data_IF_869440975118
#
_entry.id   IF_869440975118
#
_cell.length_a   1.000
_cell.length_b   1.000
_cell.length_c   1.000
_cell.angle_alpha   90.00
_cell.angle_beta   90.00
_cell.angle_gamma   90.00
#
_symmetry.space_group_name_H-M   'P 1'
#
loop_
_entity.id
_entity.type
_entity.pdbx_description
1 polymer ?
#
# COMPACT_ATOMS: atom_id res chain seq x y z
N UNK A 1 -2.89 1.26 -1.37
CA UNK A 1 -1.49 1.34 0.03
C UNK A 1 -0.22 1.67 -1.34
N UNK A 2 0.63 2.48 -0.58
CA UNK A 2 1.49 3.27 -1.23
C UNK A 2 3.06 1.76 -0.92
N UNK A 3 4.30 2.01 -1.54
CA UNK A 3 5.54 1.24 -1.33
C UNK A 3 5.80 2.12 0.23
N UNK A 4 5.58 3.80 0.47
CA UNK A 4 6.10 4.29 1.67
C UNK A 4 5.23 4.07 2.77
N UNK A 5 3.98 3.35 3.04
CA UNK A 5 3.16 3.22 3.84
C UNK A 5 3.84 1.29 4.27
N UNK A 6 3.74 1.04 2.99
CA UNK A 6 5.13 -0.50 3.15
C UNK A 6 6.27 -0.84 3.77
N UNK A 7 6.68 0.63 3.82
CA UNK A 7 8.28 0.40 4.23
C UNK A 7 7.69 0.92 5.83
N UNK A 8 7.00 2.04 6.05
CA UNK A 8 6.61 2.47 7.39
C UNK A 8 6.21 0.80 8.33
N UNK A 9 5.22 0.23 7.64
CA UNK A 9 4.43 -0.75 8.42
C UNK A 9 5.51 -2.09 8.88
N UNK A 10 6.30 -2.15 7.77
CA UNK A 10 7.59 -3.20 7.51
C UNK A 10 8.44 -3.06 8.59
N UNK A 11 8.91 -1.63 8.34
CA UNK A 11 10.16 -0.98 9.10
C UNK A 11 11.28 -1.38 8.28
N UNK A 12 11.18 -1.83 6.78
CA UNK A 12 11.77 -2.11 6.09
C UNK A 12 12.35 -0.35 5.39
N UNK A 13 13.13 -0.53 4.76
CA UNK A 13 13.90 1.50 4.16
C UNK A 13 12.83 1.08 2.81
N UNK A 14 12.29 1.90 2.52
CA UNK A 14 11.59 2.24 1.17
C UNK A 14 12.72 2.30 -0.39
N UNK A 15 13.84 2.43 0.03
CA UNK A 15 14.54 2.19 -1.13
C UNK A 15 14.66 0.09 -1.37
N UNK A 16 14.59 -0.49 0.27
CA UNK A 16 14.32 -2.04 -0.07
C UNK A 16 13.03 -2.49 -0.89
N UNK A 17 11.95 -1.67 -0.11
CA UNK A 17 10.89 -1.90 -0.55
C UNK A 17 10.52 -1.59 -2.19
N UNK A 18 10.53 -0.71 -2.66
CA UNK A 18 10.94 0.00 -4.49
C UNK A 18 12.23 -1.26 -4.93
N UNK A 19 13.15 -1.88 -4.41
CA UNK A 19 13.81 -2.58 -5.08
C UNK A 19 13.26 -4.08 -5.02
N UNK A 20 12.43 -4.60 -3.95
CA UNK A 20 12.31 -6.06 -3.58
C UNK A 20 10.28 -6.26 -5.01
N UNK A 21 9.62 -4.47 -4.96
CA UNK A 21 8.46 -4.51 -6.06
C UNK A 21 9.59 -4.68 -7.65
N UNK A 22 10.12 -4.44 -7.91
CA UNK A 22 10.84 -3.88 -8.99
C UNK A 22 11.30 -5.64 -9.38
N UNK A 23 12.16 -6.49 -8.36
CA UNK A 23 12.86 -8.05 -8.58
C UNK A 23 11.29 -8.71 -8.66
N UNK A 24 10.33 -8.65 -8.16
CA UNK A 24 9.03 -9.61 -8.58
C UNK A 24 8.88 -9.51 -9.26
N UNK A 25 8.65 -7.69 -10.15
CA UNK A 25 7.89 -7.73 -11.22
C UNK A 25 8.67 -8.38 -12.46
N UNK A 26 10.08 -8.67 -11.98
CA UNK A 26 11.09 -9.10 -13.56
C UNK A 26 10.87 -10.66 -13.23
N UNK A 27 10.26 -11.17 -11.92
CA UNK A 27 9.93 -12.51 -12.17
C UNK A 27 8.69 -13.30 -12.72
N UNK A 28 7.86 -12.29 -12.74
CA UNK A 28 6.55 -12.43 -13.23
C UNK A 28 6.43 -12.46 -15.03
N UNK A 29 6.33 -13.84 -15.46
CA UNK A 29 5.32 -14.35 -16.51
C UNK A 29 4.73 -13.13 -17.61
N UNK A 30 3.70 -12.64 -16.97
CA UNK A 30 2.68 -11.71 -17.20
C UNK A 30 2.22 -10.50 -16.26
N UNK A 31 3.37 -9.50 -16.83
CA UNK A 31 3.14 -8.30 -15.30
C UNK A 31 1.87 -7.64 -15.65
N UNK A 32 0.94 -7.74 -16.54
CA UNK A 32 -0.20 -6.65 -16.85
C UNK A 32 -1.37 -7.48 -15.82
N UNK A 33 -1.15 -8.62 -15.36
CA UNK A 33 -1.77 -8.91 -14.27
C UNK A 33 -2.06 -8.54 -12.50
N UNK A 34 -0.90 -7.04 -12.84
CA UNK A 34 -0.79 -6.91 -11.73
C UNK A 34 -0.69 -4.98 -11.87
N UNK A 35 -0.88 -3.95 -11.26
CA UNK A 35 -1.30 -2.96 -10.90
C UNK A 35 -0.08 -2.06 -10.20
N UNK A 36 1.00 -2.16 -9.99
CA UNK A 36 1.90 -1.73 -9.40
C UNK A 36 2.15 -0.38 -10.51
N UNK A 37 1.62 0.88 -9.87
CA UNK A 37 1.47 2.35 -10.83
C UNK A 37 2.60 3.11 -10.07
N UNK A 38 3.49 3.27 -10.54
CA UNK A 38 4.12 4.63 -9.90
C UNK A 38 3.99 5.75 -9.99
N UNK A 39 3.71 6.43 -8.76
CA UNK A 39 3.10 7.86 -8.70
C UNK A 39 4.47 8.67 -7.72
N UNK A 40 4.57 9.63 -7.32
CA UNK A 40 5.15 10.43 -6.93
C UNK A 40 4.49 11.24 -5.83
N UNK A 41 5.19 11.52 -4.38
CA UNK A 41 4.78 12.04 -3.22
C UNK A 41 5.68 13.20 -2.64
N UNK A 42 5.08 14.38 -2.49
CA UNK A 42 6.00 15.38 -1.58
C UNK A 42 6.46 14.79 -0.32
N UNK A 43 8.11 14.60 0.15
CA UNK A 43 8.45 14.41 1.00
C UNK A 43 8.62 15.83 1.82
N UNK A 44 8.39 16.33 3.11
CA UNK A 44 9.26 16.93 3.78
C UNK A 44 10.73 16.75 4.57
N UNK A 45 11.56 17.91 3.98
CA UNK A 45 13.35 18.10 3.73
C UNK A 45 13.33 18.54 5.24
N UNK A 46 14.36 17.97 5.65
CA UNK A 46 14.81 19.04 7.10
C UNK A 46 14.78 20.73 7.15
N UNK A 47 14.99 21.33 5.75
CA UNK A 47 15.23 22.62 5.50
C UNK A 47 14.02 23.52 5.13
N UNK A 48 12.56 22.55 5.60
CA UNK A 48 11.59 23.32 5.21
C UNK A 48 10.98 23.22 3.74
N UNK A 49 11.60 22.72 3.21
CA UNK A 49 11.70 22.35 1.90
C UNK A 49 10.10 21.14 1.69
N UNK A 50 9.90 21.08 0.02
CA UNK A 50 9.31 19.41 -0.07
C UNK A 50 10.25 18.40 -1.14
N UNK A 51 10.43 17.50 -1.12
CA UNK A 51 11.24 16.94 -2.44
C UNK A 51 10.07 15.53 -2.57
N UNK A 52 9.79 16.13 -4.23
CA UNK A 52 8.88 14.68 -5.14
C UNK A 52 9.38 13.46 -4.58
N UNK A 53 9.25 12.35 -4.01
CA UNK A 53 9.28 10.89 -3.96
C UNK A 53 8.86 10.07 -4.51
N UNK A 54 9.09 9.44 -5.84
CA UNK A 54 9.07 8.35 -6.42
C UNK A 54 8.68 6.90 -5.54
N UNK A 55 7.11 6.72 -5.51
CA UNK A 55 6.68 5.54 -4.54
C UNK A 55 5.63 4.85 -5.69
N UNK A 56 5.73 3.70 -5.45
CA UNK A 56 4.43 2.70 -5.95
C UNK A 56 2.69 2.93 -5.48
N UNK A 57 2.15 3.05 -5.92
CA UNK A 57 0.53 2.55 -5.00
C UNK A 57 0.34 1.12 -5.49
N UNK A 58 -0.20 0.39 -4.77
CA UNK A 58 0.04 -1.11 -4.72
C UNK A 58 -1.87 -1.25 -4.35
N UNK A 59 -2.49 -1.92 -5.26
CA UNK A 59 -3.74 -2.59 -5.11
C UNK A 59 -3.21 -4.14 -3.93
N UNK A 60 -4.84 -4.36 -3.03
CA UNK A 60 -4.69 -5.99 -1.87
C UNK A 60 -3.70 -6.67 -3.12
N UNK A 61 -3.93 -7.06 -4.13
CA UNK A 61 -3.49 -8.30 -4.69
C UNK A 61 -2.00 -7.97 -4.92
N UNK A 62 -1.46 -6.67 -5.06
CA UNK A 62 -0.04 -6.51 -5.53
C UNK A 62 0.56 -6.48 -4.37
N UNK A 63 0.13 -5.71 -3.04
CA UNK A 63 0.82 -5.79 -1.90
C UNK A 63 0.50 -7.73 -1.43
N UNK A 64 0.02 -8.51 -1.38
CA UNK A 64 -0.37 -10.17 -1.27
C UNK A 64 1.14 -10.59 -1.74
N UNK A 65 1.15 -10.48 -3.22
CA UNK A 65 2.10 -10.63 -3.71
C UNK A 65 3.33 -10.05 -3.26
N UNK A 66 3.49 -9.10 -2.64
CA UNK A 66 4.75 -8.60 -2.22
C UNK A 66 5.35 -9.27 -1.19
N UNK A 67 4.06 -9.45 -0.38
CA UNK A 67 4.58 -10.14 1.28
C UNK A 67 4.56 -11.46 1.28
N UNK A 68 4.34 -12.13 0.19
CA UNK A 68 4.48 -13.73 -0.37
C UNK A 68 6.22 -14.05 -0.26
N UNK A 69 6.61 -12.92 -0.96
CA UNK A 69 8.51 -12.84 -0.56
C UNK A 69 9.31 -12.54 0.44
N UNK A 70 7.97 -11.82 1.90
CA UNK A 70 8.75 -11.12 3.21
C UNK A 70 8.61 -12.40 4.20
N UNK A 71 9.01 -12.62 5.10
CA UNK A 71 9.06 -13.21 6.10
C UNK A 71 7.66 -13.12 6.73
N UNK A 72 7.29 -14.16 7.98
CA UNK A 72 5.80 -14.14 8.44
C UNK A 72 5.31 -13.37 9.31
N UNK A 73 6.23 -12.29 10.20
CA UNK A 73 5.82 -11.02 10.89
C UNK A 73 5.94 -9.81 10.16
N UNK A 74 6.67 -9.46 9.05
CA UNK A 74 6.72 -8.74 7.86
C UNK A 74 4.94 -8.59 6.94
N UNK A 75 4.54 -10.04 6.79
CA UNK A 75 3.61 -10.65 5.93
C UNK A 75 2.04 -10.20 6.85
N UNK A 76 2.29 -10.76 7.93
CA UNK A 76 1.41 -10.36 9.10
C UNK A 76 0.91 -8.81 9.21
N UNK A 77 2.01 -8.15 9.48
CA UNK A 77 1.96 -6.67 9.15
C UNK A 77 1.15 -6.12 8.00
N UNK A 78 1.60 -6.65 7.05
CA UNK A 78 0.75 -5.94 5.76
C UNK A 78 -0.63 -6.62 5.74
N UNK A 79 -1.00 -7.76 5.88
CA UNK A 79 -2.24 -8.34 6.30
C UNK A 79 -2.91 -7.71 7.00
N UNK A 80 -2.94 -7.27 7.72
CA UNK A 80 -3.28 -6.80 9.29
C UNK A 80 -3.83 -5.19 8.66
N UNK A 81 -2.80 -4.63 8.02
CA UNK A 81 -3.31 -3.02 7.21
C UNK A 81 -4.19 -3.22 6.72
N UNK A 82 -4.09 -4.56 5.61
CA UNK A 82 -5.30 -4.24 4.58
C UNK A 82 -6.82 -4.64 4.87
N UNK A 83 -7.02 -5.54 5.91
CA UNK A 83 -8.29 -6.08 7.24
C UNK A 83 -8.74 -4.92 7.58
N UNK A 84 -7.65 -3.99 8.34
CA UNK A 84 -8.41 -2.62 8.65
C UNK A 84 -8.76 -1.70 8.21
N UNK A 85 -7.78 -1.65 6.53
CA UNK A 85 -8.40 -0.63 5.59
C UNK A 85 -9.69 -1.34 4.96
N UNK A 86 -10.14 -2.83 4.71
CA UNK A 86 -11.57 -3.41 4.60
C UNK A 86 -12.84 -2.65 5.52
N UNK A 87 -12.01 -2.84 6.43
CA UNK A 87 -12.94 -2.96 7.91
C UNK A 87 -13.65 -1.50 7.67
N UNK A 88 -12.36 -0.74 7.96
CA UNK A 88 -12.91 0.65 8.08
C UNK A 88 -13.98 1.23 6.81
N UNK A 89 -13.29 0.72 5.38
CA UNK A 89 -14.58 1.58 4.31
C UNK A 89 -16.11 0.83 4.19
N UNK A 90 -16.06 -1.06 4.67
CA UNK A 90 -17.31 -1.46 5.21
C UNK A 90 -17.69 -0.62 6.16
N UNK A 91 -17.55 -0.23 7.58
CA UNK A 91 -18.25 0.90 8.57
C UNK A 91 -18.45 2.09 8.08
N UNK A 92 -17.80 2.93 6.96
CA UNK A 92 -17.78 4.03 6.29
C UNK A 92 -19.31 4.11 5.62
N UNK A 93 -19.31 2.71 4.99
CA UNK A 93 -20.62 2.17 3.81
C UNK A 93 -22.04 2.34 4.74
N UNK A 94 -21.51 1.39 5.92
CA UNK A 94 -22.64 1.07 6.66
C UNK A 94 -23.04 2.71 7.67
N UNK A 95 -22.63 3.79 7.65
CA UNK A 95 -22.58 5.07 8.23
C UNK A 95 -23.09 5.78 7.21
N UNK A 96 -23.13 5.73 6.14
CA UNK A 96 -23.45 6.50 4.91
C UNK A 96 -24.95 5.79 4.44
N UNK A 97 -25.16 4.96 4.45
CA UNK A 97 -26.73 4.23 4.33
C UNK A 97 -27.40 4.36 5.70
N UNK A 98 -27.15 4.21 6.72
CA UNK A 98 -27.84 4.97 8.21
C UNK A 98 -28.18 6.49 8.17
N UNK A 99 -26.92 7.14 7.42
CA UNK A 99 -27.35 8.72 7.35
C UNK A 99 -28.17 9.29 6.13
N UNK A 100 -28.45 8.31 5.03
CA UNK A 100 -29.05 8.66 4.06
C UNK A 100 -30.83 7.91 5.01
N UNK A 101 -31.17 7.03 5.47
CA UNK A 101 -32.20 6.61 5.97
C UNK A 101 -32.81 7.47 6.59
N UNK A 102 -32.04 8.14 7.47
CA UNK A 102 -32.26 9.13 8.55
C UNK A 102 -32.94 10.49 8.03
N UNK A 103 -33.14 10.65 6.89
CA UNK A 103 -33.36 11.68 6.03
C UNK A 103 -34.69 11.70 5.50
N UNK A 104 -35.06 10.40 4.84
CA UNK A 104 -37.09 10.44 4.41
C UNK A 104 -37.53 10.13 5.67
#
# INVERSE_FOLDING_TARGET
MTSLQIAEITGKTHSNVMRDIRNILEQLEDRRQFSFELSSRPQPMPNGGSKEVSCYILTKKDCLLLASGYDANLRAKIINRWEELEENKRELSRKREKSLLSKI
#
